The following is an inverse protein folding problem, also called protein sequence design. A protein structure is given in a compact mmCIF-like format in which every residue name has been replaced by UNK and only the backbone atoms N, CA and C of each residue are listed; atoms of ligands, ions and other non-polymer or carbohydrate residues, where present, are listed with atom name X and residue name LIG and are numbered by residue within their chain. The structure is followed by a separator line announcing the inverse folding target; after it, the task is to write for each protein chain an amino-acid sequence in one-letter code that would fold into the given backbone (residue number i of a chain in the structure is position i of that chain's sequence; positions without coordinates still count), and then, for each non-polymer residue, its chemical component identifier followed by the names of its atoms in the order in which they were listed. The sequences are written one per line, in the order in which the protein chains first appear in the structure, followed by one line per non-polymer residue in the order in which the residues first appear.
data_IF_893399848818
#
_entry.id   IF_893399848818
#
_cell.length_a   1.000
_cell.length_b   1.000
_cell.length_c   1.000
_cell.angle_alpha   90.00
_cell.angle_beta   90.00
_cell.angle_gamma   90.00
#
_symmetry.space_group_name_H-M   'P 1'
#
loop_
_entity.id
_entity.type
_entity.pdbx_description
1 polymer ?
#
# COMPACT_ATOMS: atom_id res chain seq x y z
N UNK A 1 4.04 -11.27 -18.13
CA UNK A 1 3.25 -10.51 -17.77
C UNK A 1 3.51 -8.84 -17.71
N UNK A 2 2.77 -8.18 -18.63
CA UNK A 2 3.19 -6.94 -18.68
C UNK A 2 2.77 -6.22 -17.46
N UNK A 3 3.95 -5.56 -16.93
CA UNK A 3 3.97 -4.72 -15.64
C UNK A 3 3.94 -2.90 -15.79
N UNK A 4 4.77 -2.13 -16.65
CA UNK A 4 5.07 -1.09 -17.00
C UNK A 4 4.93 -0.50 -18.33
N UNK A 5 4.82 0.91 -19.05
CA UNK A 5 4.39 1.21 -20.38
C UNK A 5 5.74 0.76 -21.18
N UNK A 6 7.26 0.93 -20.94
CA UNK A 6 8.29 0.71 -21.33
C UNK A 6 8.26 -0.91 -21.75
N UNK A 7 8.05 -1.48 -20.80
CA UNK A 7 8.04 -3.34 -20.87
C UNK A 7 7.20 -3.18 -22.04
N UNK A 8 6.30 -2.89 -21.89
CA UNK A 8 5.05 -3.05 -23.38
C UNK A 8 5.01 -2.49 -24.68
N UNK A 9 5.74 -1.28 -24.67
CA UNK A 9 6.44 -0.54 -25.61
C UNK A 9 8.01 -1.18 -26.15
N UNK A 10 8.66 -2.01 -25.38
CA UNK A 10 9.93 -2.56 -25.40
C UNK A 10 9.53 -3.56 -26.68
N UNK A 11 8.49 -4.50 -26.03
CA UNK A 11 8.21 -5.68 -26.92
C UNK A 11 7.18 -5.43 -27.99
N UNK A 12 6.50 -4.61 -28.50
CA UNK A 12 5.82 -3.84 -29.84
C UNK A 12 7.46 -3.76 -30.37
N UNK A 13 8.39 -2.86 -30.19
CA UNK A 13 8.84 -2.29 -31.15
C UNK A 13 10.49 -3.67 -30.72
N UNK A 14 10.11 -4.69 -30.40
CA UNK A 14 11.06 -6.05 -30.84
C UNK A 14 10.84 -6.78 -31.87
N UNK A 15 9.31 -6.31 -32.36
CA UNK A 15 8.30 -7.48 -33.38
C UNK A 15 7.33 -8.28 -33.11
N UNK A 16 7.95 -8.51 -31.87
CA UNK A 16 7.42 -10.08 -31.10
C UNK A 16 5.83 -10.15 -31.15
N UNK A 17 5.10 -9.11 -31.49
CA UNK A 17 3.41 -9.13 -31.22
C UNK A 17 3.44 -7.36 -31.71
N UNK A 18 2.05 -7.62 -32.02
CA UNK A 18 1.35 -6.16 -32.35
C UNK A 18 0.46 -5.24 -31.77
N UNK A 19 0.66 -6.07 -30.18
CA UNK A 19 -0.83 -5.78 -29.19
C UNK A 19 -0.09 -6.53 -28.53
N UNK A 20 -0.89 -5.44 -27.39
CA UNK A 20 -0.57 -5.70 -25.56
C UNK A 20 -1.59 -6.35 -24.71
N UNK A 21 -1.82 -7.57 -24.36
CA UNK A 21 -3.02 -7.52 -23.63
C UNK A 21 -2.71 -7.51 -22.21
N UNK A 22 -3.39 -6.55 -21.31
CA UNK A 22 -3.33 -6.73 -19.78
C UNK A 22 -4.58 -7.18 -18.96
N UNK A 23 -4.54 -8.48 -18.24
CA UNK A 23 -5.08 -8.91 -17.19
C UNK A 23 -5.37 -8.42 -16.00
N UNK A 24 -3.84 -8.83 -15.12
CA UNK A 24 -3.74 -8.49 -12.99
C UNK A 24 -3.61 -7.07 -13.68
N UNK A 25 -2.62 -6.01 -14.68
CA UNK A 25 -2.50 -4.74 -14.16
C UNK A 25 -3.77 -4.19 -14.30
N UNK A 26 -4.63 -4.27 -15.32
CA UNK A 26 -5.72 -3.81 -15.24
C UNK A 26 -6.81 -3.50 -14.62
N UNK A 27 -6.65 -5.05 -13.37
CA UNK A 27 -7.15 -5.33 -12.06
C UNK A 27 -6.54 -3.85 -11.03
N UNK A 28 -5.19 -3.74 -11.22
CA UNK A 28 -4.87 -2.87 -10.34
C UNK A 28 -4.90 -1.71 -10.23
N UNK A 29 -4.93 -0.94 -11.78
CA UNK A 29 -5.45 0.16 -11.84
C UNK A 29 -6.13 0.04 -13.68
N UNK A 30 -7.69 0.51 -13.04
CA UNK A 30 -8.35 0.15 -14.33
C UNK A 30 -7.64 1.62 -15.61
N UNK A 31 -7.10 2.59 -15.16
CA UNK A 31 -6.56 3.36 -15.84
C UNK A 31 -5.61 3.28 -16.52
N UNK A 32 -4.77 1.96 -16.57
CA UNK A 32 -3.06 2.16 -16.82
C UNK A 32 -3.15 2.27 -17.97
N UNK A 33 -4.01 2.24 -19.03
CA UNK A 33 -3.56 2.53 -20.31
C UNK A 33 -4.07 3.58 -20.91
N UNK A 34 -4.64 4.54 -20.49
CA UNK A 34 -4.70 6.12 -20.51
C UNK A 34 -3.37 7.10 -19.45
N UNK A 35 -3.22 6.12 -18.56
CA UNK A 35 -1.81 7.00 -18.06
C UNK A 35 -0.79 6.42 -18.68
N UNK A 36 -1.04 5.56 -19.32
CA UNK A 36 0.26 4.83 -19.85
C UNK A 36 0.53 6.07 -21.27
N UNK A 37 -0.72 6.71 -22.09
CA UNK A 37 -0.65 6.77 -23.08
C UNK A 37 -0.24 8.73 -23.37
N UNK A 38 -1.25 9.01 -21.89
CA UNK A 38 -0.90 10.42 -21.41
C UNK A 38 0.10 10.97 -20.76
N UNK A 39 0.99 9.67 -19.88
CA UNK A 39 2.28 9.54 -19.08
C UNK A 39 1.62 10.60 -17.63
N UNK A 40 0.09 10.85 -17.45
CA UNK A 40 -0.38 11.57 -16.48
C UNK A 40 -0.48 10.62 -15.52
N UNK A 41 -0.68 10.50 -14.19
CA UNK A 41 -0.95 9.96 -13.13
C UNK A 41 0.10 8.60 -13.45
N UNK A 42 -0.22 8.00 -11.16
CA UNK A 42 0.71 7.22 -11.25
C UNK A 42 0.47 6.30 -11.09
N UNK A 43 0.59 5.44 -12.24
CA UNK A 43 0.05 3.68 -12.39
C UNK A 43 0.67 2.90 -10.93
N UNK A 44 -0.49 2.42 -10.97
CA UNK A 44 -0.84 1.11 -9.71
C UNK A 44 -0.67 0.10 -10.41
N UNK A 45 1.17 -0.68 -9.66
CA UNK A 45 1.53 -1.56 -10.01
C UNK A 45 1.18 -2.97 -9.45
N UNK A 46 0.92 -3.73 -10.44
CA UNK A 46 0.20 -5.33 -9.94
C UNK A 46 1.16 -5.95 -9.30
N UNK A 47 1.05 -6.22 -7.76
CA UNK A 47 2.32 -6.79 -7.36
C UNK A 47 2.05 -8.32 -7.03
N UNK A 48 1.32 -8.96 -8.01
CA UNK A 48 1.69 -10.28 -8.57
C UNK A 48 0.89 -11.55 -7.09
N UNK A 49 0.71 -10.92 -5.97
CA UNK A 49 -0.24 -11.80 -5.26
C UNK A 49 -1.15 -12.55 -5.43
N UNK A 50 -1.64 -12.66 -6.45
CA UNK A 50 -2.80 -13.77 -6.57
C UNK A 50 -4.39 -13.29 -6.09
N UNK A 51 -4.76 -12.33 -5.31
CA UNK A 51 -5.85 -12.14 -4.34
C UNK A 51 -6.73 -11.55 -5.10
N UNK A 52 -7.06 -11.31 -6.27
CA UNK A 52 -7.84 -11.33 -7.43
C UNK A 52 -8.33 -12.49 -7.87
N UNK A 53 -7.37 -13.96 -8.00
CA UNK A 53 -8.06 -14.75 -8.39
C UNK A 53 -8.81 -16.20 -7.84
N UNK A 54 -7.97 -15.39 -6.31
CA UNK A 54 -8.30 -16.38 -5.18
C UNK A 54 -10.17 -16.09 -4.82
N UNK A 55 -10.03 -14.10 -4.77
CA UNK A 55 -11.18 -13.69 -4.36
C UNK A 55 -12.32 -14.09 -5.66
N UNK A 56 -12.41 -14.19 -6.38
CA UNK A 56 -13.17 -14.29 -7.49
C UNK A 56 -13.77 -15.51 -7.75
N UNK A 57 -12.78 -16.86 -7.29
CA UNK A 57 -13.05 -17.89 -6.90
C UNK A 57 -14.28 -18.28 -6.15
N UNK A 58 -14.19 -17.23 -4.68
CA UNK A 58 -14.43 -17.92 -3.82
C UNK A 58 -15.92 -16.91 -3.83
N UNK A 59 -15.56 -15.25 -4.04
CA UNK A 59 -16.80 -14.23 -4.37
C UNK A 59 -18.12 -14.88 -5.35
N UNK A 60 -17.75 -15.85 -6.47
CA UNK A 60 -18.28 -16.24 -7.15
C UNK A 60 -19.57 -17.35 -6.72
N UNK A 61 -19.35 -17.79 -5.77
CA UNK A 61 -20.11 -18.65 -5.05
C UNK A 61 -21.05 -17.74 -4.44
N UNK A 62 -21.06 -16.33 -3.70
CA UNK A 62 -22.11 -15.69 -3.42
C UNK A 62 -22.27 -14.04 -4.56
N UNK A 63 -21.81 -14.51 -5.65
CA UNK A 63 -22.70 -13.64 -6.67
C UNK A 63 -21.76 -12.10 -6.24
N UNK A 64 -20.64 -12.33 -6.10
CA UNK A 64 -20.16 -11.04 -5.83
C UNK A 64 -18.89 -10.63 -6.59
N UNK A 65 -18.54 -9.67 -6.79
CA UNK A 65 -16.86 -9.32 -7.38
C UNK A 65 -15.73 -9.77 -6.90
N UNK A 66 -14.64 -9.89 -7.59
CA UNK A 66 -12.79 -10.55 -6.75
C UNK A 66 -12.77 -8.97 -6.45
N UNK A 67 -11.38 -9.24 -5.81
CA UNK A 67 -10.89 -8.06 -4.93
C UNK A 67 -9.20 -8.06 -5.14
N UNK A 68 -8.88 -6.92 -5.26
CA UNK A 68 -7.19 -6.54 -5.08
C UNK A 68 -6.54 -6.11 -4.40
N UNK A 69 -5.66 -6.34 -3.67
CA UNK A 69 -4.81 -5.80 -2.89
C UNK A 69 -4.32 -4.62 -2.98
N UNK A 70 -3.95 -3.85 -3.95
CA UNK A 70 -3.82 -2.55 -4.32
C UNK A 70 -4.63 -1.83 -5.15
N UNK A 71 -6.02 -2.31 -5.48
CA UNK A 71 -7.19 -1.21 -5.58
C UNK A 71 -8.43 -1.53 -4.80
N UNK A 72 -8.65 -0.96 -3.90
CA UNK A 72 -9.77 -1.26 -2.93
C UNK A 72 -10.88 -0.20 -3.66
N UNK A 73 -10.84 -0.62 -4.88
CA UNK A 73 -12.23 0.22 -5.83
C UNK A 73 -12.57 -1.29 -6.81
N UNK A 74 -11.99 -2.07 -6.90
CA UNK A 74 -12.19 -3.01 -7.86
C UNK A 74 -13.83 -3.28 -7.66
N UNK A 75 -14.81 -3.63 -8.60
CA UNK A 75 -16.27 -3.65 -8.69
C UNK A 75 -17.07 -2.74 -8.26
N UNK A 76 -16.05 -1.66 -8.44
CA UNK A 76 -16.88 -0.15 -7.42
C UNK A 76 -16.16 0.59 -8.70
N UNK A 77 -15.83 0.30 -9.38
CA UNK A 77 -14.91 2.07 -10.22
C UNK A 77 -16.27 2.89 -11.29
N UNK A 78 -17.37 2.45 -11.23
CA UNK A 78 -18.27 2.88 -12.05
C UNK A 78 -19.14 3.46 -10.35
N UNK A 79 -18.90 3.98 -9.23
CA UNK A 79 -19.41 4.26 -8.00
C UNK A 79 -18.77 5.90 -8.14
N UNK A 80 -19.00 7.24 -8.28
CA UNK A 80 -18.40 8.62 -7.97
C UNK A 80 -17.77 8.61 -6.67
N UNK A 81 -16.84 8.77 -6.21
CA UNK A 81 -16.66 9.26 -4.88
C UNK A 81 -17.22 10.69 -4.77
N UNK A 82 -17.90 10.90 -3.49
CA UNK A 82 -18.79 12.02 -3.49
C UNK A 82 -17.56 13.56 -2.71
N UNK A 83 -17.43 14.49 -3.30
CA UNK A 83 -16.77 15.42 -3.31
C UNK A 83 -17.29 16.44 -2.13
N UNK A 84 -17.28 15.70 -1.06
CA UNK A 84 -17.63 16.48 0.06
C UNK A 84 -16.57 16.73 1.01
N UNK A 85 -15.30 17.02 0.93
CA UNK A 85 -14.72 17.09 1.83
C UNK A 85 -14.07 18.53 2.03
N UNK A 86 -14.71 19.61 1.06
CA UNK A 86 -14.37 21.17 1.20
C UNK A 86 -13.70 21.98 1.81
N UNK A 87 -12.24 21.54 1.58
CA UNK A 87 -11.17 21.25 2.10
C UNK A 87 -10.83 21.47 3.30
N UNK A 88 -11.76 20.80 3.98
CA UNK A 88 -11.30 20.62 5.65
C UNK A 88 -10.37 19.56 6.08
N UNK A 89 -9.31 20.21 6.83
CA UNK A 89 -8.15 19.54 7.37
C UNK A 89 -8.63 18.22 8.17
N UNK A 90 -7.45 17.01 7.49
CA UNK A 90 -7.57 15.63 8.05
C UNK A 90 -6.39 15.71 8.45
N UNK A 91 -6.09 15.02 9.16
CA UNK A 91 -5.00 14.26 9.51
C UNK A 91 -5.20 12.31 9.85
N UNK A 92 -4.30 11.85 9.25
CA UNK A 92 -3.89 10.35 9.32
C UNK A 92 -2.66 10.02 9.69
N UNK A 93 -2.76 9.28 10.75
CA UNK A 93 -1.04 8.79 11.48
C UNK A 93 -1.22 7.48 11.25
N UNK A 94 -0.04 7.24 10.73
CA UNK A 94 0.45 5.53 10.39
C UNK A 94 0.30 5.90 8.66
N UNK A 95 1.97 5.90 8.14
CA UNK A 95 2.10 5.50 6.60
C UNK A 95 2.01 4.00 6.15
N UNK A 96 1.18 3.11 6.71
CA UNK A 96 1.10 1.88 6.42
C UNK A 96 -0.01 2.06 4.92
N UNK A 97 -0.62 0.75 4.69
CA UNK A 97 -1.13 0.57 3.51
C UNK A 97 -3.06 0.78 4.00
N UNK A 98 -3.22 1.22 4.83
CA UNK A 98 -4.17 1.46 5.32
C UNK A 98 -4.46 3.31 5.40
N UNK A 99 -3.31 3.31 5.95
CA UNK A 99 -3.00 4.96 6.02
C UNK A 99 -3.43 5.19 4.48
N UNK A 100 -2.01 5.35 3.90
CA UNK A 100 -1.76 5.69 2.47
C UNK A 100 -2.99 5.45 1.42
N UNK A 101 -4.26 4.55 2.06
CA UNK A 101 -5.34 4.40 1.24
C UNK A 101 -6.14 5.23 1.65
N UNK A 102 -5.90 5.83 2.46
CA UNK A 102 -7.07 6.77 3.60
C UNK A 102 -7.24 8.05 3.23
N UNK A 103 -5.42 8.23 3.06
CA UNK A 103 -5.11 9.68 2.67
C UNK A 103 -5.37 10.00 1.04
N UNK A 104 -5.40 9.01 0.32
CA UNK A 104 -5.34 9.45 -0.82
C UNK A 104 -6.95 9.35 -1.62
N UNK A 105 -7.90 8.55 -0.74
CA UNK A 105 -9.17 8.44 -1.26
C UNK A 105 -10.00 9.97 -0.66
N UNK A 106 -9.55 10.26 0.70
CA UNK A 106 -10.02 11.32 1.34
C UNK A 106 -9.01 12.59 0.51
N UNK A 107 -7.81 12.69 -0.16
CA UNK A 107 -7.77 13.73 -1.01
C UNK A 107 -8.80 14.05 -2.38
N UNK A 108 -8.95 13.26 -2.89
CA UNK A 108 -9.64 12.37 -3.58
C UNK A 108 -11.59 12.93 -3.59
N UNK A 109 -11.71 13.11 -2.52
CA UNK A 109 -12.92 13.71 -1.93
C UNK A 109 -12.71 14.95 -1.89
N UNK A 110 -11.50 15.92 -1.96
CA UNK A 110 -11.84 17.12 -1.75
C UNK A 110 -11.25 17.42 -0.36
N UNK A 111 -10.80 16.90 0.77
CA UNK A 111 -10.22 17.00 2.13
C UNK A 111 -8.48 17.71 2.22
N UNK A 112 -8.21 18.88 2.79
CA UNK A 112 -6.93 18.73 2.62
C UNK A 112 -6.29 17.33 3.92
N UNK A 113 -5.53 16.96 3.37
CA UNK A 113 -4.87 15.54 4.24
C UNK A 113 -3.51 16.12 4.73
N UNK A 114 -3.16 15.67 5.88
CA UNK A 114 -1.79 15.50 6.60
C UNK A 114 -1.82 14.07 7.12
N UNK A 115 -0.98 13.50 6.68
CA UNK A 115 -0.31 11.97 6.99
C UNK A 115 1.07 12.10 7.53
N UNK A 116 1.18 11.55 8.50
CA UNK A 116 2.26 11.57 9.79
C UNK A 116 2.62 10.45 9.86
N UNK A 117 3.48 9.66 9.75
CA UNK A 117 4.62 8.35 10.01
C UNK A 117 5.79 8.56 10.49
N UNK A 118 5.94 8.13 12.05
CA UNK A 118 6.72 8.00 13.16
C UNK A 118 8.21 7.56 12.48
N UNK A 119 8.09 6.64 11.57
CA UNK A 119 9.69 5.73 11.05
C UNK A 119 9.92 6.92 9.63
N UNK A 120 10.80 7.07 8.84
CA UNK A 120 11.88 7.76 7.92
C UNK A 120 10.81 7.22 6.47
N UNK A 121 10.44 5.63 6.64
CA UNK A 121 9.59 5.43 5.78
C UNK A 121 8.75 5.13 5.34
N UNK A 122 7.65 5.33 4.85
CA UNK A 122 6.13 5.31 4.70
C UNK A 122 5.93 3.57 4.14
N UNK A 123 5.08 2.99 4.28
CA UNK A 123 4.91 1.30 4.13
C UNK A 123 4.65 0.51 4.93
N UNK A 124 4.59 0.50 6.26
CA UNK A 124 4.53 0.09 7.75
C UNK A 124 5.16 -0.93 7.78
N UNK A 125 4.48 -2.56 8.07
CA UNK A 125 4.62 -3.48 7.82
C UNK A 125 4.82 -3.88 6.05
N UNK A 126 4.28 -3.66 5.40
CA UNK A 126 4.88 -3.93 3.94
C UNK A 126 6.23 -3.51 3.24
N UNK A 127 6.71 -3.03 4.09
CA UNK A 127 8.49 -2.80 4.26
C UNK A 127 8.92 -3.95 4.97
N UNK A 128 8.27 -5.01 5.72
CA UNK A 128 9.10 -6.13 6.25
C UNK A 128 8.53 -7.16 5.62
N UNK A 129 7.25 -7.27 4.55
CA UNK A 129 6.82 -8.23 3.68
C UNK A 129 7.70 -8.31 2.64
N UNK A 130 8.46 -7.02 2.26
CA UNK A 130 8.99 -7.15 1.13
C UNK A 130 10.93 -7.50 1.22
N UNK A 131 10.98 -7.67 2.60
CA UNK A 131 12.42 -7.72 2.88
C UNK A 131 12.54 -9.41 2.28
N UNK A 132 12.29 -10.85 2.75
CA UNK A 132 12.52 -11.73 1.99
C UNK A 132 12.90 -11.81 0.56
N UNK A 133 13.73 -12.96 -0.15
CA UNK A 133 13.98 -13.09 -1.36
C UNK A 133 12.46 -13.00 -2.15
N UNK A 134 12.60 -12.40 -3.60
CA UNK A 134 12.20 -12.58 -4.36
C UNK A 134 10.31 -11.79 -3.84
N UNK A 135 10.69 -11.26 -2.78
CA UNK A 135 9.26 -10.20 -2.60
C UNK A 135 9.70 -8.76 -3.09
N UNK A 136 10.65 -8.44 -3.88
CA UNK A 136 10.37 -7.11 -3.64
C UNK A 136 9.64 -6.62 -4.35
N UNK A 137 8.75 -7.03 -5.32
CA UNK A 137 7.30 -6.49 -5.82
C UNK A 137 6.04 -5.97 -5.04
N UNK A 138 6.30 -6.66 -3.54
CA UNK A 138 5.02 -6.26 -2.25
C UNK A 138 5.74 -4.58 -2.15
N UNK A 139 6.86 -3.92 -2.65
CA UNK A 139 7.17 -2.42 -2.14
C UNK A 139 6.43 -1.55 -2.86
N UNK A 140 6.45 -2.08 -4.54
CA UNK A 140 5.58 -1.39 -5.69
C UNK A 140 4.60 -0.63 -4.77
N UNK A 141 3.65 -1.43 -4.30
CA UNK A 141 2.26 -0.93 -3.44
C UNK A 141 2.54 0.81 -2.31
N UNK A 142 3.69 0.62 -1.98
CA UNK A 142 4.27 1.40 -1.24
C UNK A 142 4.79 2.81 -1.80
N UNK A 143 4.87 2.46 -3.02
CA UNK A 143 6.32 3.76 -3.88
C UNK A 143 4.63 3.69 -4.47
N UNK A 144 3.94 3.58 -5.10
CA UNK A 144 2.85 3.89 -5.85
C UNK A 144 1.63 5.19 -5.06
N UNK A 145 1.42 4.01 -3.52
CA UNK A 145 0.34 4.68 -3.40
C UNK A 145 1.27 6.01 -2.61
N UNK A 146 2.16 6.27 -2.21
CA UNK A 146 2.83 7.22 -1.89
C UNK A 146 2.93 8.30 -2.80
N UNK A 147 3.33 8.07 -4.44
CA UNK A 147 3.48 8.68 -5.28
C UNK A 147 1.95 9.07 -5.63
N UNK A 148 1.25 8.61 -5.66
CA UNK A 148 -0.48 8.92 -5.78
C UNK A 148 -1.14 9.71 -4.54
N UNK A 149 -0.39 9.68 -3.91
CA UNK A 149 -1.06 10.95 -2.41
C UNK A 149 -0.42 11.79 -2.80
N UNK A 150 0.81 12.16 -3.11
CA UNK A 150 1.45 13.19 -3.44
C UNK A 150 0.84 14.05 -4.64
N UNK A 151 1.14 13.54 -5.84
CA UNK A 151 0.14 14.15 -6.90
C UNK A 151 -1.38 14.07 -6.54
N UNK A 152 -1.84 13.93 -5.27
CA UNK A 152 -3.20 14.74 -5.14
C UNK A 152 -2.94 15.57 -3.87
N UNK A 153 -1.71 16.23 -3.67
CA UNK A 153 -1.56 17.38 -2.89
C UNK A 153 -1.53 16.47 -1.40
N UNK A 154 -1.63 15.62 -0.93
CA UNK A 154 -1.16 14.61 0.24
C UNK A 154 -0.30 15.30 1.09
N UNK A 155 0.03 16.25 2.07
CA UNK A 155 1.38 16.15 2.94
C UNK A 155 1.27 15.08 3.60
N UNK A 156 2.85 14.32 3.12
CA UNK A 156 3.18 13.51 3.96
C UNK A 156 4.38 13.88 4.75
N UNK A 157 4.37 13.80 6.19
CA UNK A 157 5.23 14.12 7.44
C UNK A 157 5.98 12.46 7.40
N UNK A 158 7.16 12.29 7.04
CA UNK A 158 8.28 11.10 8.26
C UNK A 158 9.35 11.09 8.78
N UNK A 159 9.16 10.66 10.02
CA UNK A 159 10.22 11.15 11.32
C UNK A 159 9.31 11.33 12.11
N UNK A 160 8.09 11.76 11.95
CA UNK A 160 7.12 12.65 12.98
C UNK A 160 6.17 11.78 13.70
N UNK A 161 6.35 11.50 14.56
CA UNK A 161 5.18 11.23 15.51
C UNK A 161 4.25 12.56 16.33
N UNK A 162 3.18 12.43 16.15
CA UNK A 162 2.09 13.27 16.26
C UNK A 162 2.12 13.15 18.06
N UNK A 163 2.01 14.51 18.81
CA UNK A 163 1.77 14.17 20.14
C UNK A 163 0.30 15.02 20.80
N UNK A 164 -0.83 14.55 21.21
CA UNK A 164 -1.91 15.25 21.62
C UNK A 164 -2.04 16.66 21.44
N UNK A 165 -0.82 17.04 21.75
CA UNK A 165 -0.99 18.67 22.12
C UNK A 165 -1.03 19.16 20.39
N UNK A 166 0.07 18.86 19.71
CA UNK A 166 0.26 18.86 18.25
C UNK A 166 -1.05 19.19 17.85
N UNK A 167 -2.00 17.54 17.84
CA UNK A 167 -3.31 17.66 17.38
C UNK A 167 -4.16 18.38 17.64
N UNK A 168 -4.12 18.87 18.68
CA UNK A 168 -5.23 19.93 19.41
C UNK A 168 -4.95 21.18 18.69
N UNK A 169 -3.59 21.54 18.58
CA UNK A 169 -3.31 22.64 18.05
C UNK A 169 -3.75 22.86 16.64
N UNK A 170 -3.78 21.71 15.81
CA UNK A 170 -3.73 21.70 14.31
C UNK A 170 -5.52 21.95 13.79
N UNK A 171 -6.16 21.07 14.88
CA UNK A 171 -7.65 21.11 15.38
C UNK A 171 -8.15 20.54 13.67
N UNK A 172 -7.97 19.48 13.65
CA UNK A 172 -8.43 18.71 12.26
C UNK A 172 -9.65 18.30 12.23
N UNK A 173 -10.85 18.67 11.88
CA UNK A 173 -11.90 18.46 11.16
C UNK A 173 -12.34 16.41 11.04
N UNK A 174 -11.08 15.64 11.26
CA UNK A 174 -11.09 14.22 11.89
C UNK A 174 -9.72 13.92 11.42
N UNK A 175 -9.56 12.85 12.77
CA UNK A 175 -8.27 11.94 12.96
C UNK A 175 -8.41 10.49 12.41
N UNK A 176 -7.67 10.25 11.44
CA UNK A 176 -7.93 8.45 11.13
C UNK A 176 -6.61 7.90 11.68
N UNK A 177 -6.87 7.29 12.75
CA UNK A 177 -5.94 5.93 13.59
C UNK A 177 -5.75 5.18 12.21
N UNK A 178 -4.34 4.78 11.58
CA UNK A 178 -3.57 3.51 10.75
C UNK A 178 -2.47 3.28 11.07
N UNK A 179 -2.28 3.32 12.81
CA UNK A 179 -1.49 3.06 13.39
C UNK A 179 -0.55 1.97 13.29
N UNK A 180 -1.22 0.81 12.74
CA UNK A 180 -1.20 -0.93 12.75
C UNK A 180 -0.90 -1.27 13.77
N UNK A 181 -0.05 -2.25 13.88
CA UNK A 181 0.30 -3.52 15.19
C UNK A 181 1.68 -3.85 15.19
N UNK A 182 2.06 -4.02 16.73
CA UNK A 182 3.21 -4.51 17.29
C UNK A 182 3.09 -6.12 17.41
N UNK A 183 4.06 -6.53 16.56
CA UNK A 183 4.50 -7.97 16.91
C UNK A 183 4.29 -8.26 18.96
N UNK A 184 3.55 -8.76 19.66
CA UNK A 184 3.61 -9.54 20.68
C UNK A 184 4.62 -10.87 21.09
N UNK A 185 5.65 -11.02 21.74
CA UNK A 185 6.47 -12.01 22.62
C UNK A 185 5.24 -12.92 22.91
N UNK A 186 5.02 -14.14 22.46
CA UNK A 186 4.15 -15.09 23.56
C UNK A 186 5.10 -15.05 25.11
N UNK A 187 4.59 -15.70 26.15
CA UNK A 187 5.06 -16.08 27.21
C UNK A 187 5.18 -18.07 26.68
N UNK A 188 6.11 -18.64 26.56
CA UNK A 188 5.86 -19.94 26.40
C UNK A 188 6.09 -20.91 28.35
N UNK A 189 5.34 -21.70 28.30
CA UNK A 189 5.41 -22.55 29.33
C UNK A 189 6.91 -23.50 29.24
N UNK A 190 7.41 -23.67 30.37
CA UNK A 190 9.21 -23.87 30.60
C UNK A 190 9.80 -23.44 30.65
N UNK A 191 11.29 -23.99 31.01
CA UNK A 191 12.36 -23.42 30.62
C UNK A 191 13.01 -22.61 29.76
N UNK A 192 12.27 -21.62 29.23
CA UNK A 192 13.37 -20.71 27.97
C UNK A 192 13.86 -19.31 28.76
N UNK A 193 14.54 -18.54 27.75
CA UNK A 193 15.39 -17.76 28.33
C UNK A 193 14.36 -16.55 27.29
N UNK A 194 13.93 -15.24 27.92
CA UNK A 194 12.63 -14.72 27.18
C UNK A 194 13.19 -14.13 26.28
N UNK A 195 14.71 -14.04 26.12
CA UNK A 195 15.66 -12.98 25.63
C UNK A 195 16.01 -13.72 24.31
N UNK A 196 15.75 -15.01 24.21
CA UNK A 196 16.26 -15.93 23.03
C UNK A 196 14.65 -16.26 22.15
N UNK A 197 13.62 -15.59 22.40
CA UNK A 197 12.75 -15.44 21.74
C UNK A 197 12.92 -13.86 20.59
N UNK A 198 12.87 -13.88 19.40
CA UNK A 198 13.23 -13.44 18.48
C UNK A 198 11.01 -13.00 17.80
N UNK A 199 10.89 -11.97 17.39
CA UNK A 199 10.15 -11.46 16.30
C UNK A 199 10.17 -11.41 14.93
N UNK A 200 9.08 -11.65 13.76
CA UNK A 200 9.45 -11.24 12.82
C UNK A 200 10.44 -10.25 12.67
N UNK A 201 10.17 -9.53 13.15
CA UNK A 201 10.72 -8.01 12.75
C UNK A 201 11.99 -8.01 13.19
N UNK A 202 12.63 -8.55 13.86
CA UNK A 202 13.71 -8.14 14.41
C UNK A 202 14.83 -9.26 13.36
N UNK A 203 14.53 -10.20 12.99
CA UNK A 203 14.81 -11.01 11.85
C UNK A 203 14.92 -10.48 10.48
N UNK A 204 13.42 -9.91 9.86
CA UNK A 204 12.77 -9.04 9.05
C UNK A 204 13.62 -7.88 8.46
N UNK A 205 13.91 -6.80 9.82
CA UNK A 205 15.44 -5.78 9.77
C UNK A 205 16.83 -6.34 9.70
N UNK A 206 16.87 -7.39 9.91
CA UNK A 206 18.17 -7.66 10.18
C UNK A 206 18.95 -7.00 11.15
N UNK A 207 18.12 -7.18 12.22
CA UNK A 207 18.85 -6.42 13.79
C UNK A 207 19.23 -7.36 14.52
N UNK A 208 18.69 -9.15 14.23
CA UNK A 208 19.54 -10.40 14.90
C UNK A 208 20.04 -10.90 13.02
N UNK A 209 21.25 -12.21 12.99
CA UNK A 209 21.25 -12.84 12.06
C UNK A 209 21.26 -14.10 13.08
N UNK A 210 20.42 -15.13 11.91
CA UNK A 210 20.31 -16.02 12.11
C UNK A 210 21.45 -17.10 11.19
N UNK A 211 22.23 -17.05 10.88
CA UNK A 211 23.57 -17.80 9.96
C UNK A 211 24.26 -18.36 11.05
N UNK A 212 24.25 -19.74 10.96
CA UNK A 212 25.09 -20.57 11.66
C UNK A 212 24.49 -20.88 12.96
N UNK A 213 22.74 -20.79 13.42
CA UNK A 213 22.38 -21.11 14.31
C UNK A 213 21.19 -22.23 14.21
N UNK A 214 20.66 -23.13 14.47
CA UNK A 214 19.82 -24.13 14.88
C UNK A 214 18.53 -23.29 15.99
N UNK A 215 17.48 -22.95 14.62
CA UNK A 215 16.35 -22.72 15.26
C UNK A 215 15.42 -23.55 15.42
#
# INVERSE_FOLDING_TARGET
LIRSPEQAEAQLQEGTQDFVCLGRPQIADPNWANKALTGEGTIKRCICCLNCIESMQNNAYIGSHGECSVNPLVGHENMPLPKNGDGRTVVVIGAGPAGLCAAELLADRGFDVSLYEKKERVGGQINLAAAPPDKAKTDWFTQDAAAACLEKGVKIFTGKELSISEIKEIKPYVIILATGSAPVKPRFGGNYNPEDVYTFEDILTGRISLEGKNI
#
